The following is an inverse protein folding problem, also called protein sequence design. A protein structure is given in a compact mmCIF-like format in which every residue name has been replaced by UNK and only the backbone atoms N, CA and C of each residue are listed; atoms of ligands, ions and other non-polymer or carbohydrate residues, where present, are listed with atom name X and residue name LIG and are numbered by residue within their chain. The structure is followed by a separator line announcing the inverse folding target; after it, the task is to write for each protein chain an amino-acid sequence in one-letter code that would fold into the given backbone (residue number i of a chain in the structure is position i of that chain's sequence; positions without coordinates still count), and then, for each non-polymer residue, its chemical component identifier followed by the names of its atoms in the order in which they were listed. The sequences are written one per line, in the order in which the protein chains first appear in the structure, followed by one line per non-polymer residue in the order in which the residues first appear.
data_IF_547022292594
#
_entry.id   IF_547022292594
#
_cell.length_a   1.000
_cell.length_b   1.000
_cell.length_c   1.000
_cell.angle_alpha   90.00
_cell.angle_beta   90.00
_cell.angle_gamma   90.00
#
_symmetry.space_group_name_H-M   'P 1'
#
loop_
_entity.id
_entity.type
_entity.pdbx_description
1 polymer ?
#
# COMPACT_ATOMS: atom_id res chain seq x y z
N UNK A 1 11.79 14.84 -2.21
CA UNK A 1 11.30 13.99 -0.91
C UNK A 1 12.00 13.21 -0.45
N UNK A 2 12.53 13.60 0.75
CA UNK A 2 13.26 12.54 1.13
C UNK A 2 12.86 11.54 1.98
N UNK A 3 12.65 10.00 1.87
CA UNK A 3 12.20 8.95 2.82
C UNK A 3 12.57 9.08 4.18
N UNK A 4 11.61 10.06 5.00
CA UNK A 4 11.53 9.70 6.21
C UNK A 4 11.81 8.43 7.33
N UNK A 5 12.78 7.52 6.55
CA UNK A 5 13.31 6.16 6.95
C UNK A 5 14.10 6.45 8.63
N UNK A 6 13.55 5.74 9.85
CA UNK A 6 14.15 5.90 10.92
C UNK A 6 14.86 4.70 11.43
N UNK A 7 15.93 4.72 11.85
CA UNK A 7 16.66 2.91 12.23
C UNK A 7 16.50 3.25 13.51
N UNK A 8 15.71 1.88 14.19
CA UNK A 8 15.40 1.55 15.39
C UNK A 8 16.35 0.32 16.28
N UNK A 9 16.60 0.31 17.44
CA UNK A 9 16.85 -1.28 17.85
C UNK A 9 16.32 -2.38 17.19
N UNK A 10 14.95 -2.31 16.70
CA UNK A 10 14.43 -3.52 16.00
C UNK A 10 14.14 -3.71 14.54
N UNK A 11 14.74 -2.49 14.03
CA UNK A 11 15.52 -2.60 12.67
C UNK A 11 14.98 -1.06 12.02
N UNK A 12 14.74 -1.26 10.58
CA UNK A 12 14.49 0.30 9.81
C UNK A 12 13.10 0.21 9.71
N UNK A 13 12.89 1.70 9.96
CA UNK A 13 11.37 1.86 9.78
C UNK A 13 11.23 3.39 9.15
N UNK A 14 10.02 3.23 8.40
CA UNK A 14 9.74 4.50 7.31
C UNK A 14 8.49 4.71 7.33
N UNK A 15 8.39 5.71 7.07
CA UNK A 15 7.02 7.11 7.53
C UNK A 15 6.56 6.60 6.10
N UNK A 16 5.15 6.30 6.33
CA UNK A 16 4.36 6.33 5.45
C UNK A 16 4.01 7.88 4.99
N UNK A 17 3.86 8.24 3.58
CA UNK A 17 3.48 9.70 2.99
C UNK A 17 2.01 9.88 3.11
N UNK A 18 1.31 8.88 3.69
CA UNK A 18 -0.58 9.58 3.53
C UNK A 18 -0.90 9.18 5.27
N UNK A 19 -0.72 8.42 5.87
CA UNK A 19 -0.98 8.01 7.27
C UNK A 19 -0.26 9.20 8.34
N UNK A 20 1.20 9.06 7.83
CA UNK A 20 2.25 10.22 8.66
C UNK A 20 2.91 8.99 9.92
N UNK A 21 2.36 7.68 9.88
CA UNK A 21 2.98 6.63 10.49
C UNK A 21 3.82 6.02 10.23
N UNK A 22 5.26 5.53 11.42
CA UNK A 22 6.15 5.05 11.05
C UNK A 22 5.89 3.41 11.18
N UNK A 23 5.73 2.69 9.99
CA UNK A 23 5.87 1.10 10.02
C UNK A 23 7.23 0.07 9.42
N UNK A 24 7.26 -0.93 9.99
CA UNK A 24 8.84 -1.65 9.55
C UNK A 24 8.99 -1.69 7.84
N UNK A 25 10.48 -1.21 7.25
CA UNK A 25 10.44 -1.17 5.87
C UNK A 25 10.84 -1.80 5.50
N UNK A 26 9.46 -2.85 5.49
CA UNK A 26 9.84 -4.65 5.10
C UNK A 26 8.44 -4.85 4.03
N UNK A 27 8.41 -6.10 3.62
CA UNK A 27 7.53 -5.94 2.51
C UNK A 27 5.77 -6.98 3.34
N UNK A 28 5.44 -6.90 4.44
CA UNK A 28 4.56 -6.56 5.12
C UNK A 28 3.70 -5.51 5.19
N UNK A 29 4.23 -4.76 5.79
CA UNK A 29 3.82 -3.02 5.50
C UNK A 29 3.87 -2.33 4.41
N UNK A 30 4.81 -2.47 3.31
CA UNK A 30 4.95 -1.90 2.47
C UNK A 30 5.03 -2.38 1.03
N UNK A 31 4.55 -2.50 -0.36
CA UNK A 31 4.91 -3.46 -1.52
C UNK A 31 6.25 -3.11 -1.96
N UNK A 32 6.97 -4.10 -2.30
CA UNK A 32 8.22 -3.94 -3.12
C UNK A 32 8.21 -3.84 -4.42
N UNK A 33 9.27 -3.05 -5.11
CA UNK A 33 9.53 -3.27 -6.54
C UNK A 33 11.24 -3.06 -6.57
N UNK A 34 11.55 -4.38 -7.17
CA UNK A 34 13.25 -3.99 -7.52
C UNK A 34 13.66 -3.93 -6.29
N UNK A 35 13.51 -4.88 -5.23
CA UNK A 35 14.21 -4.82 -3.92
C UNK A 35 14.05 -3.50 -3.17
N UNK A 36 13.13 -2.36 -3.24
CA UNK A 36 12.85 -1.04 -2.69
C UNK A 36 11.44 -1.09 -2.52
N UNK A 37 11.24 -1.09 -1.23
CA UNK A 37 9.67 -1.08 -0.57
C UNK A 37 9.04 0.73 -0.90
N UNK A 38 8.10 0.35 -1.49
CA UNK A 38 7.63 1.71 -2.17
C UNK A 38 6.04 2.35 -0.80
N UNK A 39 6.30 3.67 -1.34
CA UNK A 39 5.06 4.38 -0.74
C UNK A 39 4.04 4.12 -1.06
N UNK A 40 2.50 4.54 -0.68
CA UNK A 40 2.03 4.30 0.36
C UNK A 40 2.34 3.36 1.37
N UNK A 41 1.89 2.86 2.72
CA UNK A 41 1.99 1.94 3.29
C UNK A 41 0.73 1.24 3.28
N UNK A 42 0.74 -0.20 2.72
CA UNK A 42 0.02 -1.34 2.01
C UNK A 42 -1.79 -1.26 2.25
N UNK A 43 -1.89 -0.36 3.71
CA UNK A 43 -3.27 -0.34 4.12
C UNK A 43 -3.81 1.27 3.95
N UNK A 44 -2.95 2.63 3.49
CA UNK A 44 -3.40 3.44 2.43
C UNK A 44 -3.52 3.49 1.18
N UNK A 45 -2.61 2.24 0.14
CA UNK A 45 -2.76 1.70 -0.85
C UNK A 45 -3.86 1.57 -1.19
N UNK A 46 -4.45 0.67 -0.61
CA UNK A 46 -5.87 -0.40 -0.91
C UNK A 46 -6.87 1.28 -1.16
N UNK A 47 -6.47 1.97 0.06
CA UNK A 47 -7.85 3.47 0.03
C UNK A 47 -7.21 4.10 -0.97
N UNK A 48 -6.12 3.93 -1.99
CA UNK A 48 -6.14 5.02 -3.13
C UNK A 48 -7.49 5.12 -3.67
N UNK A 49 -7.88 6.40 -4.44
CA UNK A 49 -8.95 6.35 -4.92
C UNK A 49 -8.71 5.63 -6.73
N UNK A 50 -7.70 5.25 -6.86
CA UNK A 50 -7.51 4.84 -8.51
C UNK A 50 -7.54 3.39 -8.21
N UNK A 51 -7.88 2.88 -6.42
CA UNK A 51 -7.49 1.04 -6.56
C UNK A 51 -9.03 1.46 -5.97
N UNK A 52 -9.64 2.06 -5.29
CA UNK A 52 -10.77 1.51 -4.62
C UNK A 52 -11.89 2.12 -6.42
N UNK A 53 -11.74 2.74 -7.44
CA UNK A 53 -12.44 2.80 -8.35
C UNK A 53 -11.94 1.47 -9.29
N UNK A 54 -11.43 0.81 -9.50
CA UNK A 54 -10.94 -0.35 -10.02
C UNK A 54 -11.11 -1.48 -8.82
N UNK A 55 -11.72 -1.47 -8.38
CA UNK A 55 -12.58 -2.51 -6.92
C UNK A 55 -13.57 -2.42 -7.24
N UNK A 56 -14.55 -0.96 -7.47
CA UNK A 56 -15.40 -0.56 -7.45
C UNK A 56 -16.11 -1.26 -9.37
N UNK A 57 -15.54 -0.95 -9.89
CA UNK A 57 -15.36 -1.43 -11.18
C UNK A 57 -15.67 -3.27 -11.39
N UNK A 58 -14.63 -3.65 -10.32
CA UNK A 58 -14.30 -5.01 -10.98
C UNK A 58 -15.59 -5.61 -10.33
N UNK A 59 -16.40 -5.56 -9.32
CA UNK A 59 -17.84 -5.72 -8.51
C UNK A 59 -19.05 -5.55 -9.58
N UNK A 60 -18.83 -4.32 -10.49
CA UNK A 60 -19.80 -3.63 -11.35
C UNK A 60 -19.78 -4.95 -12.63
N UNK A 61 -18.66 -5.45 -12.63
CA UNK A 61 -18.37 -5.81 -14.33
C UNK A 61 -18.38 -7.60 -13.63
N UNK A 62 -17.75 -7.62 -12.70
CA UNK A 62 -17.97 -9.17 -11.54
C UNK A 62 -19.04 -9.73 -11.67
N UNK A 63 -20.25 -9.47 -11.40
CA UNK A 63 -21.70 -9.70 -11.33
C UNK A 63 -22.85 -10.42 -12.54
N UNK A 64 -21.89 -9.94 -13.71
CA UNK A 64 -22.36 -10.21 -15.00
C UNK A 64 -21.92 -11.39 -15.44
N UNK A 65 -21.16 -12.15 -14.20
CA UNK A 65 -20.35 -13.77 -15.23
C UNK A 65 -21.41 -14.94 -13.90
N UNK A 66 -22.63 -14.83 -13.54
CA UNK A 66 -22.86 -15.50 -12.52
C UNK A 66 -24.73 -15.44 -13.05
N UNK A 67 -24.98 -15.21 -14.41
CA UNK A 67 -26.25 -15.71 -14.95
C UNK A 67 -26.10 -16.55 -16.01
N UNK A 68 -25.84 -17.73 -15.41
CA UNK A 68 -26.11 -19.22 -16.55
C UNK A 68 -27.53 -19.82 -16.24
#
# INVERSE_FOLDING_TARGET
MAPKTKTTELGTERLCTRCSEYWPDDAEFFYTKKGKTQQPCKACYVQLPSRVARKERAVVHGQDRCRA
#
